data_IF_166267882792
#
_entry.id   IF_166267882792
#
_cell.length_a   1.000
_cell.length_b   1.000
_cell.length_c   1.000
_cell.angle_alpha   90.00
_cell.angle_beta   90.00
_cell.angle_gamma   90.00
#
_symmetry.space_group_name_H-M   'P 1'
#
loop_
_entity.id
_entity.type
_entity.pdbx_description
1 polymer ?
#
# COMPACT_ATOMS: atom_id res chain seq x y z
N UNK A 1 7.40 -33.81 37.64
CA UNK A 1 8.42 -32.29 37.95
C UNK A 1 8.33 -31.30 36.55
N UNK A 2 7.53 -30.13 37.06
CA UNK A 2 6.78 -28.99 35.61
C UNK A 2 7.87 -28.31 36.30
N UNK A 3 8.30 -27.41 35.10
CA UNK A 3 8.65 -26.23 35.54
C UNK A 3 8.15 -25.80 33.96
N UNK A 4 7.29 -24.85 34.36
CA UNK A 4 6.47 -23.61 33.34
C UNK A 4 7.05 -22.46 33.67
N UNK A 5 7.74 -21.31 32.40
CA UNK A 5 8.15 -20.58 32.81
C UNK A 5 7.60 -19.27 32.25
N UNK A 6 6.43 -18.44 32.62
CA UNK A 6 5.86 -17.46 33.09
C UNK A 6 6.26 -16.07 33.33
N UNK A 7 7.03 -15.21 32.60
CA UNK A 7 7.89 -14.34 33.49
C UNK A 7 6.80 -12.90 33.43
N UNK A 8 5.98 -12.22 34.54
CA UNK A 8 5.31 -11.56 34.28
C UNK A 8 6.05 -10.55 35.20
N UNK A 9 6.53 -9.10 34.46
CA UNK A 9 6.93 -7.73 35.38
C UNK A 9 6.44 -7.11 35.96
N UNK A 10 6.59 -7.31 37.17
CA UNK A 10 6.24 -6.69 38.31
C UNK A 10 6.91 -5.00 38.34
N UNK A 11 6.71 -3.69 38.46
CA UNK A 11 6.83 -2.51 38.32
C UNK A 11 6.76 -1.92 40.12
N UNK A 12 8.04 -1.66 39.98
CA UNK A 12 8.02 -1.27 41.60
C UNK A 12 7.41 0.26 41.95
N UNK A 13 6.84 0.71 42.44
CA UNK A 13 7.10 2.06 43.19
C UNK A 13 7.84 2.45 44.17
N UNK A 14 8.22 3.70 44.03
CA UNK A 14 8.97 4.37 45.18
C UNK A 14 8.11 5.18 44.97
N UNK A 15 7.37 5.64 46.24
CA UNK A 15 7.38 6.75 47.26
C UNK A 15 8.39 8.19 47.45
N UNK A 16 8.48 9.01 47.30
CA UNK A 16 9.00 10.09 47.90
C UNK A 16 8.20 11.26 48.39
N UNK A 17 8.33 11.62 49.69
CA UNK A 17 7.39 12.46 49.84
C UNK A 17 8.33 13.87 50.28
N UNK A 18 7.46 15.38 49.72
CA UNK A 18 8.53 16.14 49.98
C UNK A 18 7.04 17.34 49.52
N UNK A 19 7.53 18.77 51.09
CA UNK A 19 6.28 19.70 50.85
C UNK A 19 6.28 20.60 50.27
N UNK A 20 4.73 21.36 49.63
CA UNK A 20 4.57 22.55 49.95
C UNK A 20 5.03 23.35 48.63
N UNK A 21 3.90 23.92 47.68
CA UNK A 21 3.16 25.24 48.16
C UNK A 21 2.04 25.08 47.03
N UNK A 22 0.87 25.89 46.99
CA UNK A 22 -0.36 25.98 46.23
C UNK A 22 -0.30 26.99 45.18
N UNK A 23 -0.24 26.74 44.13
CA UNK A 23 -0.06 27.91 42.95
C UNK A 23 -1.58 27.63 41.88
N UNK A 24 -1.80 28.50 42.30
CA UNK A 24 -3.40 29.34 41.72
C UNK A 24 -4.03 28.32 40.52
N UNK A 25 -4.94 27.90 40.06
CA UNK A 25 -5.89 27.92 39.25
C UNK A 25 -6.03 29.36 38.10
N UNK A 26 -5.32 28.84 36.63
CA UNK A 26 -5.24 29.60 35.57
C UNK A 26 -5.82 28.63 34.48
N UNK A 27 -6.91 28.40 34.30
CA UNK A 27 -7.67 27.85 33.06
C UNK A 27 -7.00 28.39 31.83
N UNK A 28 -6.38 27.73 31.57
CA UNK A 28 -5.91 28.23 29.80
C UNK A 28 -6.41 26.83 28.98
N UNK A 29 -7.46 27.49 28.71
CA UNK A 29 -8.51 26.94 27.59
C UNK A 29 -7.61 26.98 26.30
N UNK A 30 -6.64 26.21 25.94
CA UNK A 30 -6.87 26.08 24.35
C UNK A 30 -6.03 24.60 24.23
N UNK A 31 -7.24 23.80 24.32
CA UNK A 31 -7.38 23.01 23.20
C UNK A 31 -7.97 23.27 22.09
N UNK A 32 -6.95 23.78 21.38
CA UNK A 32 -6.82 23.50 19.70
C UNK A 32 -7.26 22.28 19.59
N UNK A 33 -8.39 21.42 19.89
CA UNK A 33 -8.83 20.67 18.64
C UNK A 33 -7.58 20.75 17.49
N UNK A 34 -6.26 19.86 17.23
CA UNK A 34 -5.76 19.60 16.30
C UNK A 34 -6.59 18.81 15.68
N UNK A 35 -7.58 19.30 14.80
CA UNK A 35 -8.07 19.01 13.59
C UNK A 35 -6.58 18.43 12.96
N UNK A 36 -6.19 17.03 12.57
CA UNK A 36 -5.44 16.83 11.70
C UNK A 36 -6.78 16.97 10.58
N UNK A 37 -6.10 18.19 9.98
CA UNK A 37 -6.51 18.61 8.73
C UNK A 37 -5.65 17.91 7.66
N UNK A 38 -5.75 16.24 7.69
CA UNK A 38 -5.85 15.65 6.25
C UNK A 38 -6.50 16.47 5.25
N UNK A 39 -5.55 17.37 4.84
CA UNK A 39 -6.04 18.13 3.73
C UNK A 39 -5.39 17.45 2.85
N UNK A 40 -6.29 16.65 2.23
CA UNK A 40 -6.30 16.37 0.70
C UNK A 40 -4.48 15.66 0.07
N UNK A 41 -4.19 15.04 0.24
CA UNK A 41 -3.31 13.79 -0.58
C UNK A 41 -2.93 14.70 -1.67
N UNK A 42 -1.41 14.72 -1.64
CA UNK A 42 -0.85 16.52 -2.69
C UNK A 42 -0.85 16.47 -4.14
N UNK A 43 -2.45 16.25 -4.59
CA UNK A 43 -2.83 16.26 -6.11
C UNK A 43 -3.51 17.33 -6.02
N UNK A 44 -3.89 18.24 -6.75
CA UNK A 44 -4.85 19.28 -6.61
C UNK A 44 -6.07 17.83 -7.05
N UNK A 45 -7.52 18.47 -6.94
CA UNK A 45 -8.40 17.68 -7.30
C UNK A 45 -8.88 18.04 -8.96
N UNK A 46 -8.15 18.59 -9.82
CA UNK A 46 -8.21 18.68 -11.39
C UNK A 46 -7.59 17.31 -11.60
N UNK A 47 -5.99 17.22 -10.80
CA UNK A 47 -5.07 16.02 -11.37
C UNK A 47 -5.56 14.75 -10.44
N UNK A 48 -6.68 14.95 -9.88
CA UNK A 48 -7.45 13.38 -9.46
C UNK A 48 -8.41 12.90 -10.66
N UNK A 49 -8.80 14.10 -10.84
CA UNK A 49 -9.84 13.98 -11.62
C UNK A 49 -9.05 13.43 -13.31
N UNK A 50 -8.22 13.58 -13.50
CA UNK A 50 -7.39 13.04 -14.69
C UNK A 50 -6.75 11.62 -14.46
N UNK A 51 -6.85 11.86 -13.82
CA UNK A 51 -6.68 9.89 -13.59
C UNK A 51 -7.65 8.73 -12.95
N UNK A 52 -8.95 9.61 -12.93
CA UNK A 52 -10.25 9.07 -12.65
C UNK A 52 -10.85 8.83 -14.03
N UNK A 53 -10.34 7.80 -15.35
CA UNK A 53 -10.88 7.49 -16.16
C UNK A 53 -11.34 6.36 -16.22
N UNK A 54 -12.54 6.38 -17.15
CA UNK A 54 -13.57 4.39 -17.05
C UNK A 54 -13.05 4.05 -18.41
N UNK A 55 -12.66 2.90 -18.14
CA UNK A 55 -11.67 1.80 -18.10
C UNK A 55 -10.43 2.47 -17.82
N UNK A 56 -9.91 2.59 -15.98
CA UNK A 56 -8.89 3.26 -15.80
C UNK A 56 -7.71 2.39 -16.39
N UNK A 57 -6.76 3.59 -16.30
CA UNK A 57 -5.49 3.38 -17.36
C UNK A 57 -4.47 2.53 -16.77
N UNK A 58 -3.71 1.68 -16.82
CA UNK A 58 -2.73 0.67 -15.84
C UNK A 58 -1.77 2.05 -15.39
N UNK A 59 -0.63 1.39 -14.91
CA UNK A 59 0.56 2.48 -14.77
C UNK A 59 1.71 2.33 -16.08
N UNK A 60 1.39 1.46 -16.79
CA UNK A 60 1.91 1.48 -17.91
C UNK A 60 1.02 1.90 -19.13
N UNK A 61 0.43 3.47 -18.62
CA UNK A 61 -0.61 3.63 -19.77
C UNK A 61 -1.48 2.97 -20.40
N UNK A 62 -1.45 1.68 -20.90
CA UNK A 62 -2.71 0.71 -20.96
C UNK A 62 -4.12 0.64 -20.58
N UNK A 63 -4.86 0.46 -21.20
CA UNK A 63 -6.13 0.48 -20.47
C UNK A 63 -6.61 -0.56 -19.71
N UNK A 64 -7.19 -0.38 -18.04
CA UNK A 64 -7.01 -1.98 -17.91
C UNK A 64 -8.00 -2.70 -18.23
N UNK A 65 -7.84 -4.33 -18.05
CA UNK A 65 -8.90 -5.06 -18.34
C UNK A 65 -9.80 -5.00 -17.13
N UNK A 66 -10.87 -5.23 -18.12
CA UNK A 66 -12.37 -5.35 -16.96
C UNK A 66 -12.63 -7.07 -16.47
N UNK A 67 -12.42 -7.46 -15.28
CA UNK A 67 -13.63 -8.83 -15.35
C UNK A 67 -14.78 -8.68 -13.97
N UNK A 68 -15.38 -9.60 -14.57
CA UNK A 68 -16.50 -9.61 -13.64
C UNK A 68 -16.20 -10.98 -12.36
N UNK A 69 -16.66 -11.00 -11.69
CA UNK A 69 -15.95 -11.78 -10.66
C UNK A 69 -16.95 -11.72 -9.82
N UNK A 70 -17.15 -12.54 -8.83
CA UNK A 70 -18.12 -12.86 -7.48
C UNK A 70 -17.90 -11.48 -6.44
N UNK A 71 -17.02 -11.15 -6.66
CA UNK A 71 -16.88 -9.87 -6.03
C UNK A 71 -17.30 -8.20 -6.42
N UNK A 72 -17.64 -8.47 -7.58
CA UNK A 72 -17.91 -7.57 -8.55
C UNK A 72 -17.12 -7.40 -9.95
N UNK A 73 -17.41 -6.03 -10.45
CA UNK A 73 -15.90 -5.29 -11.21
C UNK A 73 -14.57 -5.63 -10.63
N UNK A 74 -13.65 -5.76 -11.22
CA UNK A 74 -12.26 -5.44 -11.18
C UNK A 74 -11.85 -5.00 -12.49
N UNK A 75 -10.52 -4.00 -12.11
CA UNK A 75 -10.16 -3.91 -13.09
C UNK A 75 -8.39 -3.92 -13.24
N UNK A 76 -7.70 -5.02 -13.92
CA UNK A 76 -6.72 -5.14 -13.81
C UNK A 76 -5.79 -5.22 -15.37
N UNK A 77 -4.60 -5.11 -14.63
CA UNK A 77 -3.05 -4.96 -16.07
C UNK A 77 -3.18 -6.28 -16.30
N UNK A 78 -4.36 -6.30 -17.40
CA UNK A 78 -3.74 -7.57 -18.81
C UNK A 78 -3.04 -6.75 -19.81
N UNK A 79 -2.16 -7.11 -20.38
CA UNK A 79 -1.95 -6.80 -21.37
C UNK A 79 -2.39 -7.30 -22.65
N UNK A 80 -3.59 -7.28 -22.88
CA UNK A 80 -4.96 -7.80 -24.02
C UNK A 80 -4.22 -7.71 -25.43
N UNK A 81 -3.98 -6.57 -25.38
CA UNK A 81 -3.34 -6.44 -27.12
C UNK A 81 -1.78 -7.03 -27.26
N UNK A 82 -1.19 -8.44 -26.43
CA UNK A 82 -0.24 -8.72 -26.58
C UNK A 82 -0.11 -10.21 -26.00
N UNK A 83 -0.84 -11.08 -26.33
CA UNK A 83 -1.14 -12.48 -25.49
C UNK A 83 0.69 -13.14 -25.35
N UNK A 84 1.56 -12.44 -26.18
CA UNK A 84 2.72 -12.97 -25.64
C UNK A 84 3.70 -12.04 -24.73
N UNK A 85 3.00 -11.17 -23.96
CA UNK A 85 3.36 -10.40 -22.90
C UNK A 85 3.05 -11.44 -21.78
N UNK A 86 4.64 -11.45 -21.09
CA UNK A 86 4.65 -12.43 -20.02
C UNK A 86 4.85 -11.02 -18.89
N UNK A 87 5.14 -10.04 -18.98
CA UNK A 87 5.03 -9.22 -18.09
C UNK A 87 4.06 -7.91 -18.09
N UNK A 88 3.64 -7.51 -16.62
CA UNK A 88 2.60 -6.88 -16.35
C UNK A 88 2.83 -5.52 -15.24
N UNK A 89 2.31 -4.41 -15.66
CA UNK A 89 2.63 -2.84 -13.82
C UNK A 89 2.05 -4.16 -12.90
N UNK A 90 1.53 -3.37 -11.87
CA UNK A 90 1.28 -3.88 -10.68
C UNK A 90 0.09 -3.36 -10.08
N UNK A 91 -1.02 -3.18 -11.72
CA UNK A 91 -2.26 -2.26 -11.17
C UNK A 91 -3.61 -3.16 -10.97
N UNK A 92 -4.08 -2.88 -9.66
CA UNK A 92 -5.31 -3.89 -9.69
C UNK A 92 -6.45 -2.70 -8.69
N UNK A 93 -7.73 -2.54 -8.94
CA UNK A 93 -8.53 -1.38 -8.55
C UNK A 93 -10.24 -2.17 -8.60
N UNK A 94 -10.81 -2.23 -7.68
CA UNK A 94 -11.75 -2.60 -7.88
C UNK A 94 -13.18 -1.46 -7.98
N UNK A 95 -13.57 -1.93 -9.30
CA UNK A 95 -14.74 -1.48 -9.61
C UNK A 95 -15.95 -0.32 -8.90
N UNK A 96 -16.64 -0.60 -8.15
CA UNK A 96 -17.36 0.19 -7.16
C UNK A 96 -16.62 1.00 -6.78
N UNK A 97 -15.38 1.07 -5.55
CA UNK A 97 -14.79 1.95 -5.05
C UNK A 97 -13.98 2.77 -5.97
N UNK A 98 -13.87 2.47 -7.11
CA UNK A 98 -12.86 3.41 -8.23
C UNK A 98 -14.22 4.10 -8.69
N UNK A 99 -15.62 3.79 -9.10
CA UNK A 99 -16.67 4.26 -9.41
C UNK A 99 -16.86 5.71 -8.17
N UNK A 100 -17.09 5.11 -6.81
CA UNK A 100 -17.19 5.82 -5.81
C UNK A 100 -16.30 7.20 -5.61
N UNK A 101 -15.04 7.20 -5.81
CA UNK A 101 -13.99 8.25 -5.75
C UNK A 101 -14.40 9.09 -7.04
N UNK A 102 -14.68 8.50 -8.25
CA UNK A 102 -14.59 9.17 -9.07
C UNK A 102 -16.21 10.20 -9.22
N UNK A 103 -17.10 9.88 -8.46
CA UNK A 103 -18.26 10.60 -8.39
C UNK A 103 -18.10 11.22 -6.85
N UNK A 104 -17.02 11.23 -6.76
CA UNK A 104 -16.98 12.13 -5.46
C UNK A 104 -16.12 13.08 -5.37
N UNK A 105 -14.99 13.09 -6.50
CA UNK A 105 -13.91 13.73 -7.04
C UNK A 105 -12.50 13.50 -5.83
N UNK A 106 -12.52 13.21 -5.12
CA UNK A 106 -12.19 13.22 -3.64
C UNK A 106 -11.47 12.08 -3.49
N UNK A 107 -10.39 11.75 -2.90
CA UNK A 107 -9.52 10.54 -2.12
C UNK A 107 -10.22 10.35 -0.54
N UNK A 108 -10.62 9.05 -0.51
CA UNK A 108 -10.63 9.09 1.11
C UNK A 108 -9.56 7.77 1.39
N UNK A 109 -8.62 8.11 1.94
CA UNK A 109 -7.46 7.68 2.24
C UNK A 109 -7.95 6.13 4.01
N UNK A 110 -9.09 6.44 4.59
CA UNK A 110 -9.79 6.06 5.23
C UNK A 110 -10.45 4.68 4.45
N UNK A 111 -10.65 4.79 3.04
CA UNK A 111 -11.83 3.97 2.42
C UNK A 111 -11.73 2.66 3.02
N UNK A 112 -13.04 1.92 3.69
CA UNK A 112 -12.58 0.24 4.15
C UNK A 112 -11.75 -0.56 3.03
N UNK A 113 -12.19 -0.27 1.79
CA UNK A 113 -12.06 -0.71 0.65
C UNK A 113 -10.11 -0.97 0.79
N UNK A 114 -9.21 -0.07 1.09
CA UNK A 114 -8.42 -0.09 0.93
C UNK A 114 -7.39 -0.89 2.37
N UNK A 115 -8.20 -1.34 3.43
CA UNK A 115 -8.02 -2.56 4.37
C UNK A 115 -8.27 -3.53 4.31
N UNK A 116 -9.13 -3.80 3.47
CA UNK A 116 -9.46 -5.07 2.47
C UNK A 116 -8.73 -5.77 1.82
N UNK A 117 -8.46 -4.95 0.19
CA UNK A 117 -7.82 -5.69 -0.87
C UNK A 117 -6.50 -4.92 -0.54
N UNK A 118 -4.97 -5.80 -0.29
CA UNK A 118 -3.62 -4.98 -0.18
C UNK A 118 -3.10 -4.57 -1.33
N UNK A 119 -3.64 -5.62 -3.16
CA UNK A 119 -3.34 -5.00 -3.87
C UNK A 119 -4.43 -3.72 -4.59
N UNK A 120 -5.52 -3.94 -3.99
CA UNK A 120 -6.04 -2.49 -4.15
C UNK A 120 -5.44 -1.12 -3.64
N UNK A 121 -4.87 -1.33 -2.54
CA UNK A 121 -4.59 -0.37 -1.47
C UNK A 121 -2.58 -0.14 -2.11
N UNK A 122 -1.83 -0.91 -2.28
CA UNK A 122 -1.04 -0.49 -3.39
C UNK A 122 -1.27 0.52 -4.55
N UNK A 123 -2.16 0.14 -5.54
CA UNK A 123 -2.42 0.17 -6.64
C UNK A 123 -2.97 1.92 -6.31
N UNK A 124 -3.53 2.49 -5.43
CA UNK A 124 -4.28 3.45 -4.47
C UNK A 124 -2.86 4.17 -4.01
N UNK A 125 -1.97 3.72 -3.39
CA UNK A 125 -0.86 4.16 -2.60
C UNK A 125 0.10 4.59 -3.83
N UNK A 126 0.55 4.14 -4.75
CA UNK A 126 0.93 4.42 -5.85
C UNK A 126 0.54 5.30 -6.84
N UNK A 127 -0.68 5.36 -7.36
CA UNK A 127 -1.11 6.10 -7.58
C UNK A 127 -1.26 7.59 -7.75
N UNK A 128 -2.18 7.74 -6.36
CA UNK A 128 -2.17 8.84 -5.87
C UNK A 128 -0.76 10.08 -4.99
N UNK A 129 0.20 8.70 -4.55
CA UNK A 129 1.12 9.18 -4.04
C UNK A 129 0.83 9.29 -2.71
N UNK A 130 -0.03 8.48 -2.24
CA UNK A 130 -0.24 8.39 -0.85
C UNK A 130 0.54 7.22 0.35
N UNK A 131 0.64 7.03 1.34
CA UNK A 131 1.43 6.27 1.97
C UNK A 131 0.28 6.33 3.78
N UNK A 132 0.20 4.70 4.24
CA UNK A 132 -1.36 4.89 5.26
C UNK A 132 -0.25 3.37 5.92
N UNK A 133 -1.26 3.29 6.59
CA UNK A 133 -0.54 1.91 7.39
C UNK A 133 -1.28 0.55 6.77
N UNK A 134 -2.26 0.54 6.04
CA UNK A 134 -2.54 -0.91 5.63
C UNK A 134 -1.94 -1.32 4.73
N UNK A 135 -2.20 -2.73 4.70
CA UNK A 135 -1.26 -3.89 3.82
C UNK A 135 -1.33 -3.21 2.50
N UNK A 136 -0.02 -3.40 1.88
CA UNK A 136 -0.06 -3.83 0.50
C UNK A 136 0.70 -5.02 -0.10
N UNK A 137 0.22 -5.34 -1.16
CA UNK A 137 0.90 -6.40 -1.45
C UNK A 137 0.50 -6.16 -3.20
N UNK A 138 2.13 -7.08 -3.91
CA UNK A 138 2.18 -6.84 -5.11
C UNK A 138 1.73 -8.45 -5.96
N UNK A 139 1.93 -8.41 -7.31
CA UNK A 139 1.99 -9.52 -7.91
C UNK A 139 3.60 -9.87 -7.87
N UNK A 140 3.59 -11.28 -8.61
CA UNK A 140 4.67 -11.97 -8.04
C UNK A 140 6.22 -11.03 -7.86
N UNK A 141 6.63 -10.48 -6.90
CA UNK A 141 7.87 -9.57 -7.06
C UNK A 141 8.70 -10.14 -7.67
N UNK A 142 9.08 -9.03 -8.86
CA UNK A 142 10.66 -9.59 -9.87
C UNK A 142 11.86 -9.87 -9.06
N UNK A 143 13.04 -10.21 -9.94
CA UNK A 143 14.26 -10.57 -9.45
C UNK A 143 15.12 -9.41 -10.02
N UNK A 144 16.26 -8.81 -9.41
CA UNK A 144 16.68 -8.20 -9.60
C UNK A 144 17.97 -8.82 -10.48
N UNK A 145 18.79 -7.76 -11.15
CA UNK A 145 19.67 -8.25 -11.87
C UNK A 145 21.24 -9.80 -11.23
N UNK A 146 20.89 -9.25 -9.54
CA UNK A 146 21.79 -10.62 -8.65
C UNK A 146 20.70 -11.46 -8.58
N UNK A 147 19.74 -12.16 -9.27
CA UNK A 147 18.84 -13.03 -8.58
C UNK A 147 18.28 -13.01 -7.92
N UNK A 148 18.74 -11.89 -6.67
CA UNK A 148 17.10 -11.74 -5.55
C UNK A 148 16.23 -11.10 -5.46
N UNK A 149 15.16 -11.40 -5.11
CA UNK A 149 13.86 -10.81 -4.52
C UNK A 149 14.03 -9.40 -4.38
N UNK A 150 13.55 -8.61 -5.06
CA UNK A 150 13.62 -7.14 -4.41
C UNK A 150 12.56 -7.08 -3.60
N UNK A 151 12.50 -5.51 -2.45
CA UNK A 151 12.30 -5.36 -1.53
C UNK A 151 11.08 -4.39 -2.13
N UNK A 152 9.92 -4.28 -1.26
CA UNK A 152 9.04 -3.05 -1.36
C UNK A 152 9.62 -2.18 -0.17
N UNK A 153 9.44 -0.68 -0.37
CA UNK A 153 10.26 -0.06 0.39
C UNK A 153 9.10 1.64 0.20
N UNK A 154 9.23 2.08 1.41
CA UNK A 154 8.69 3.57 1.23
C UNK A 154 9.94 4.48 1.22
N UNK A 155 9.82 5.57 0.53
CA UNK A 155 11.05 6.38 -0.23
C UNK A 155 10.39 7.94 -0.45
N UNK A 156 10.47 8.62 0.32
CA UNK A 156 9.72 10.50 -0.32
C UNK A 156 8.01 10.25 -0.55
N UNK A 157 7.30 9.25 0.45
CA UNK A 157 5.89 9.34 0.01
C UNK A 157 5.33 8.52 -1.25
N UNK A 158 6.42 8.02 -1.53
CA UNK A 158 6.20 6.86 -2.77
C UNK A 158 6.57 5.78 -2.26
N UNK A 159 6.27 4.60 -3.33
CA UNK A 159 6.71 3.26 -3.00
C UNK A 159 7.60 2.84 -4.34
N UNK A 160 8.83 2.44 -3.49
CA UNK A 160 9.81 2.06 -4.34
C UNK A 160 10.28 0.63 -4.27
N UNK A 161 10.68 -0.48 -5.23
CA UNK A 161 11.60 -1.22 -5.44
C UNK A 161 12.86 -1.57 -5.25
N UNK A 162 13.55 -1.78 -4.23
CA UNK A 162 14.79 -2.22 -4.13
C UNK A 162 15.67 -3.65 -4.07
N UNK A 163 16.71 -3.69 -4.82
CA UNK A 163 17.28 -4.87 -4.01
C UNK A 163 18.04 -4.94 -3.22
N UNK A 164 17.73 -5.84 -2.03
CA UNK A 164 18.78 -5.95 -0.86
C UNK A 164 19.81 -5.50 -0.59
N UNK A 165 21.14 -5.82 -1.63
CA UNK A 165 22.03 -5.37 -1.33
C UNK A 165 22.15 -3.60 -2.19
N UNK A 166 21.11 -3.09 -2.36
CA UNK A 166 21.06 -1.94 -2.93
C UNK A 166 21.88 -0.61 -1.88
N UNK A 167 21.64 -1.23 -0.38
CA UNK A 167 22.21 0.20 1.01
C UNK A 167 23.62 -0.96 1.33
N UNK A 168 23.43 -1.81 1.22
CA UNK A 168 24.76 -2.83 1.60
C UNK A 168 25.67 -2.43 1.13
N UNK A 169 26.83 -1.70 2.26
CA UNK A 169 28.04 -0.97 1.33
C UNK A 169 28.82 -2.75 1.81
N UNK A 170 30.21 -2.75 0.43
CA UNK A 170 31.01 -3.76 0.01
C UNK A 170 29.83 -5.18 -0.26
N UNK A 171 28.60 -5.11 -0.69
CA UNK A 171 27.71 -6.37 -0.62
C UNK A 171 28.33 -6.81 -2.45
N UNK A 172 28.79 -8.18 -2.27
CA UNK A 172 28.81 -8.74 -3.34
C UNK A 172 27.58 -9.51 -3.71
N UNK A 173 27.15 -9.56 -5.35
CA UNK A 173 27.56 -8.21 -5.85
C UNK A 173 26.55 -7.40 -5.33
N UNK A 174 27.24 -6.16 -5.72
CA UNK A 174 26.39 -5.22 -5.67
C UNK A 174 25.36 -4.60 -6.74
N UNK A 175 23.86 -4.19 -6.65
CA UNK A 175 23.02 -3.83 -7.15
C UNK A 175 22.70 -2.89 -7.09
N UNK A 176 22.34 -2.28 -8.30
CA UNK A 176 21.37 -0.72 -8.37
C UNK A 176 20.12 -0.60 -8.79
N UNK A 177 19.94 -2.01 -8.96
CA UNK A 177 18.44 -1.88 -8.98
C UNK A 177 17.28 -1.52 -8.29
N UNK A 178 17.25 -0.59 -8.81
CA UNK A 178 15.96 0.47 -7.81
C UNK A 178 15.28 1.14 -8.52
N UNK A 179 13.74 1.19 -8.53
CA UNK A 179 12.46 1.50 -9.47
C UNK A 179 11.48 1.78 -8.71
N UNK A 180 10.61 2.79 -9.12
CA UNK A 180 9.67 3.28 -8.17
C UNK A 180 8.57 2.70 -9.03
N UNK A 181 7.64 2.15 -7.98
CA UNK A 181 6.13 1.37 -7.79
C UNK A 181 5.56 0.92 -9.47
N UNK A 182 5.26 2.04 -10.29
CA UNK A 182 4.42 2.60 -11.16
C UNK A 182 5.72 1.96 -12.58
N UNK A 183 6.85 1.71 -12.41
CA UNK A 183 7.87 1.58 -13.73
C UNK A 183 8.14 0.21 -13.53
N UNK A 184 7.64 -0.90 -12.34
CA UNK A 184 8.07 -2.24 -11.92
C UNK A 184 7.61 -3.44 -13.03
N UNK A 185 8.04 -3.86 -13.45
CA UNK A 185 7.30 -4.75 -14.33
C UNK A 185 7.06 -6.47 -13.89
N UNK A 186 5.97 -6.84 -13.49
CA UNK A 186 5.56 -8.03 -12.88
C UNK A 186 5.43 -9.16 -13.85
N UNK A 187 5.56 -10.62 -13.36
CA UNK A 187 5.14 -11.63 -14.21
C UNK A 187 3.80 -11.38 -14.25
N UNK A 188 3.09 -11.79 -15.12
CA UNK A 188 1.61 -12.02 -15.50
C UNK A 188 1.31 -13.71 -14.72
N UNK A 189 0.48 -12.90 -14.02
CA UNK A 189 -0.09 -14.44 -12.92
C UNK A 189 -0.64 -14.73 -13.86
N UNK A 190 -0.80 -16.32 -13.62
CA UNK A 190 -1.71 -17.72 -14.35
C UNK A 190 -2.18 -18.10 -12.71
N UNK A 191 -3.28 -18.34 -12.04
CA UNK A 191 -4.42 -17.42 -12.65
C UNK A 191 -4.52 -16.02 -12.28
N UNK A 192 -6.09 -15.56 -12.38
CA UNK A 192 -6.21 -14.55 -12.14
C UNK A 192 -6.54 -14.25 -10.69
N UNK A 193 -6.63 -12.82 -10.33
CA UNK A 193 -5.98 -12.44 -8.95
C UNK A 193 -7.39 -13.06 -8.02
N UNK A 194 -8.50 -12.67 -8.29
CA UNK A 194 -10.33 -13.62 -7.82
C UNK A 194 -10.37 -14.32 -8.82
N UNK A 195 -9.78 -15.34 -9.37
CA UNK A 195 -10.44 -16.43 -9.82
C UNK A 195 -11.23 -17.16 -9.24
N UNK A 196 -12.07 -17.58 -8.87
CA UNK A 196 -12.48 -18.73 -7.37
C UNK A 196 -12.46 -20.05 -7.77
N UNK A 197 -12.05 -20.47 -9.12
CA UNK A 197 -11.76 -21.53 -9.59
C UNK A 197 -10.39 -22.31 -9.82
N UNK A 198 -9.55 -21.23 -9.04
CA UNK A 198 -8.23 -21.28 -8.59
C UNK A 198 -7.94 -22.01 -7.21
N UNK A 199 -8.86 -21.92 -6.50
CA UNK A 199 -8.59 -22.24 -4.93
C UNK A 199 -9.03 -23.91 -5.03
N UNK A 200 -9.68 -24.36 -5.96
CA UNK A 200 -10.36 -25.77 -5.67
C UNK A 200 -9.50 -26.75 -6.00
N UNK A 201 -7.80 -27.00 -6.51
CA UNK A 201 -7.64 -27.66 -6.87
C UNK A 201 -6.12 -28.06 -6.02
N UNK A 202 -5.98 -28.09 -4.46
CA UNK A 202 -5.35 -29.12 -3.42
C UNK A 202 -5.68 -29.84 -2.83
N UNK A 203 -6.30 -30.50 -2.86
CA UNK A 203 -6.70 -31.83 -2.15
C UNK A 203 -5.33 -33.18 -2.72
#
# INVERSE_FOLDING_TARGET
MVKDTSARYQWHTHTNSGTREPIRLTTNSNMATMEHDMTTVGLAPEEIRKHMRDPPLCFCNKKAHRSETALGTMYDCHNLQDEKAQKICGFHIHGKAWSTFRERGRLDADDPELSVCPYFNFTFCVRFRVINDYSKQTLAVPRCFCGLRVKMAEQNDRIVFKCPNYDIDGAKPKCAWNLWAEQVAFGKPQPLLHDFDSFRNDD
#
